data_IF_079839282396
#
_entry.id   IF_079839282396
#
_cell.length_a   1.000
_cell.length_b   1.000
_cell.length_c   1.000
_cell.angle_alpha   90.00
_cell.angle_beta   90.00
_cell.angle_gamma   90.00
#
_symmetry.space_group_name_H-M   'P 1'
#
loop_
_entity.id
_entity.type
_entity.pdbx_description
1 polymer ?
#
# COMPACT_ATOMS: atom_id res chain seq x y z
N UNK A 1 -9.36 -6.66 40.29
CA UNK A 1 -8.13 -5.71 40.69
C UNK A 1 -7.36 -6.28 40.03
N UNK A 2 -6.78 -6.43 38.86
CA UNK A 2 -5.66 -6.63 37.88
C UNK A 2 -6.06 -6.93 36.47
N UNK A 3 -6.39 -5.94 35.44
CA UNK A 3 -5.92 -5.98 34.16
C UNK A 3 -5.38 -4.86 33.97
N UNK A 4 -4.81 -4.19 34.23
CA UNK A 4 -4.04 -2.99 33.11
C UNK A 4 -2.36 -3.06 33.12
N UNK A 5 -1.65 -3.90 32.60
CA UNK A 5 -0.24 -3.94 32.36
C UNK A 5 0.34 -5.09 31.03
N UNK A 6 -0.38 -5.11 30.04
CA UNK A 6 0.48 -6.23 29.20
C UNK A 6 0.79 -5.22 27.44
N UNK A 7 0.48 -3.82 27.90
CA UNK A 7 0.05 -3.04 26.41
C UNK A 7 1.67 -2.74 25.76
N UNK A 8 2.50 -2.37 26.95
CA UNK A 8 3.58 -1.57 27.12
C UNK A 8 4.54 -2.24 26.14
N UNK A 9 4.83 -3.26 26.58
CA UNK A 9 6.23 -4.22 26.22
C UNK A 9 6.11 -4.45 25.07
N UNK A 10 5.31 -4.20 23.77
CA UNK A 10 5.22 -4.84 22.35
C UNK A 10 5.85 -3.81 21.95
N UNK A 11 5.44 -2.02 22.29
CA UNK A 11 6.03 -0.88 21.57
C UNK A 11 7.39 -0.38 22.00
N UNK A 12 8.08 -0.84 23.31
CA UNK A 12 9.30 -0.87 23.76
C UNK A 12 10.62 -1.84 22.60
N UNK A 13 10.10 -3.15 22.82
CA UNK A 13 10.90 -3.71 22.14
C UNK A 13 10.90 -3.36 20.19
N UNK A 14 10.40 -2.48 19.78
CA UNK A 14 9.69 -2.12 18.92
C UNK A 14 10.76 -0.82 18.43
N UNK A 15 10.65 -0.01 19.57
CA UNK A 15 11.88 1.39 19.38
C UNK A 15 13.49 0.96 19.55
N UNK A 16 13.23 -0.14 20.00
CA UNK A 16 14.70 -0.91 20.42
C UNK A 16 15.43 -1.38 19.36
N UNK A 17 14.61 -1.81 17.92
CA UNK A 17 15.10 -2.21 16.61
C UNK A 17 15.21 -1.15 15.95
N UNK A 18 14.62 -0.05 15.99
CA UNK A 18 15.08 1.14 15.49
C UNK A 18 16.19 2.06 15.49
N UNK A 19 16.87 1.63 16.51
CA UNK A 19 18.04 2.04 17.35
C UNK A 19 19.51 1.57 16.40
N UNK A 20 19.51 0.37 16.25
CA UNK A 20 20.31 -1.06 15.74
C UNK A 20 21.11 -0.24 14.46
N UNK A 21 20.30 0.48 13.72
CA UNK A 21 20.42 0.94 11.82
C UNK A 21 21.08 1.85 11.86
N UNK A 22 21.65 3.00 12.76
CA UNK A 22 21.88 4.44 12.33
C UNK A 22 23.50 4.51 13.20
N UNK A 23 24.40 3.91 12.26
CA UNK A 23 26.06 4.70 12.85
C UNK A 23 25.96 5.71 12.12
N UNK A 24 25.58 7.11 12.66
CA UNK A 24 25.54 8.15 12.25
C UNK A 24 26.85 8.71 12.06
N UNK A 25 27.60 9.02 10.91
CA UNK A 25 28.70 9.98 10.45
C UNK A 25 28.80 11.13 11.37
N UNK A 26 29.89 11.64 11.76
CA UNK A 26 30.36 13.03 12.09
C UNK A 26 30.78 13.39 11.33
N UNK A 27 29.91 14.67 10.71
CA UNK A 27 30.77 16.08 9.63
C UNK A 27 32.34 16.56 10.84
N UNK A 28 33.07 17.55 9.69
CA UNK A 28 34.12 18.12 9.99
C UNK A 28 33.94 19.03 11.50
N UNK A 29 32.19 19.47 11.55
CA UNK A 29 32.30 20.15 12.28
C UNK A 29 31.60 19.54 14.04
N UNK A 30 31.52 18.47 14.17
CA UNK A 30 31.02 17.57 14.83
C UNK A 30 29.56 17.83 14.93
N UNK A 31 28.75 17.79 14.07
CA UNK A 31 27.45 17.17 13.52
C UNK A 31 26.93 15.53 12.81
N UNK A 32 26.30 15.21 13.56
CA UNK A 32 25.28 13.65 13.04
C UNK A 32 24.54 13.68 11.96
N UNK A 33 25.73 13.13 11.18
CA UNK A 33 24.77 12.57 9.62
C UNK A 33 24.58 11.55 9.38
N UNK A 34 23.15 11.29 8.74
CA UNK A 34 22.71 10.03 7.94
C UNK A 34 23.52 8.79 7.40
N UNK A 35 23.29 7.85 8.07
CA UNK A 35 24.37 6.79 7.09
C UNK A 35 24.09 7.21 5.34
N UNK A 36 25.48 7.01 4.84
CA UNK A 36 25.95 6.94 3.04
C UNK A 36 25.06 6.00 2.94
N UNK A 37 24.72 6.37 1.62
CA UNK A 37 23.59 5.80 0.07
C UNK A 37 24.74 5.85 -0.73
N UNK A 38 25.53 4.53 -0.93
CA UNK A 38 26.82 4.25 -1.85
C UNK A 38 26.00 3.75 -2.91
N UNK A 39 26.58 3.80 -4.33
CA UNK A 39 25.96 2.66 -5.45
C UNK A 39 24.40 2.51 -5.64
N UNK A 40 23.76 3.42 -4.93
CA UNK A 40 21.99 3.56 -5.27
C UNK A 40 21.66 3.93 -6.83
N UNK A 41 21.33 3.03 -7.06
CA UNK A 41 20.82 2.56 -8.49
C UNK A 41 19.17 3.11 -8.66
N UNK A 42 18.98 4.10 -9.54
CA UNK A 42 17.34 4.79 -9.19
C UNK A 42 16.90 3.69 -9.95
N UNK A 43 15.82 3.39 -9.30
CA UNK A 43 15.04 2.16 -9.90
C UNK A 43 14.16 2.76 -11.03
N UNK A 44 13.51 1.06 -11.54
CA UNK A 44 12.14 1.86 -13.01
C UNK A 44 11.58 2.44 -12.26
N UNK A 45 10.52 3.20 -12.90
CA UNK A 45 8.70 3.35 -12.66
C UNK A 45 8.27 1.72 -12.68
N UNK A 46 6.48 1.77 -12.24
CA UNK A 46 6.19 0.51 -12.69
C UNK A 46 5.64 0.49 -13.89
N UNK A 47 6.43 -0.66 -14.77
CA UNK A 47 6.27 -1.09 -16.16
C UNK A 47 5.93 -2.73 -16.54
N UNK A 48 5.90 -3.74 -15.49
CA UNK A 48 5.71 -4.34 -15.71
C UNK A 48 4.23 -4.82 -16.00
N UNK A 49 4.07 -6.01 -17.49
CA UNK A 49 2.74 -6.40 -17.61
C UNK A 49 2.04 -7.27 -16.90
N UNK A 50 2.63 -8.49 -16.07
CA UNK A 50 1.99 -9.18 -15.14
C UNK A 50 3.10 -9.54 -13.96
N UNK A 51 2.26 -9.29 -13.02
CA UNK A 51 3.13 -10.34 -11.79
C UNK A 51 1.93 -11.43 -11.84
N UNK A 52 2.59 -12.24 -11.36
CA UNK A 52 1.80 -14.20 -10.99
C UNK A 52 2.00 -14.53 -9.91
N UNK A 53 1.28 -15.20 -8.81
CA UNK A 53 1.35 -15.87 -7.75
C UNK A 53 0.52 -17.02 -8.70
N UNK A 54 0.30 -17.72 -7.04
CA UNK A 54 -0.61 -19.44 -6.80
C UNK A 54 -2.56 -18.81 -7.44
N UNK A 55 -2.62 -18.34 -6.53
CA UNK A 55 -4.16 -17.84 -7.14
C UNK A 55 -4.28 -17.00 -7.63
N UNK A 56 -3.83 -15.55 -7.88
CA UNK A 56 -3.66 -14.87 -8.34
C UNK A 56 -2.75 -13.94 -9.13
N UNK A 57 -3.21 -13.03 -9.95
CA UNK A 57 -2.31 -12.07 -11.05
C UNK A 57 -2.35 -10.79 -11.28
N UNK A 58 -1.77 -9.80 -11.29
CA UNK A 58 -1.72 -8.48 -11.00
C UNK A 58 -1.33 -8.10 -12.26
N UNK A 59 -2.43 -7.12 -13.39
CA UNK A 59 -1.94 -6.69 -14.52
C UNK A 59 -2.03 -5.04 -14.64
N UNK A 60 -1.84 -4.44 -15.46
CA UNK A 60 -2.34 -3.07 -16.00
C UNK A 60 -3.66 -3.18 -16.26
N UNK A 61 -3.86 -1.94 -15.77
CA UNK A 61 -5.95 -1.96 -15.76
C UNK A 61 -6.14 -1.73 -17.33
N UNK A 62 -7.00 -2.35 -17.87
CA UNK A 62 -7.52 -1.78 -18.89
C UNK A 62 -9.10 -1.87 -18.92
N UNK A 63 -9.64 -0.98 -20.20
CA UNK A 63 -11.00 -1.04 -20.59
C UNK A 63 -11.47 -2.30 -20.30
N UNK A 64 -11.24 -3.07 -20.91
CA UNK A 64 -12.15 -4.79 -20.87
C UNK A 64 -12.35 -5.05 -19.18
N UNK A 65 -11.58 -4.47 -18.26
CA UNK A 65 -11.65 -4.84 -17.15
C UNK A 65 -13.15 -4.58 -16.77
N UNK A 66 -13.17 -3.31 -16.86
CA UNK A 66 -14.14 -2.54 -15.61
C UNK A 66 -15.25 -3.26 -15.55
N UNK A 67 -16.30 -3.50 -16.77
CA UNK A 67 -17.35 -4.35 -16.50
C UNK A 67 -17.51 -5.10 -14.76
N UNK A 68 -16.44 -6.14 -15.43
CA UNK A 68 -16.11 -7.32 -14.57
C UNK A 68 -15.79 -6.48 -12.79
N UNK A 69 -15.01 -5.28 -12.79
CA UNK A 69 -14.59 -5.19 -11.90
C UNK A 69 -15.55 -4.13 -11.04
N UNK A 70 -16.73 -3.46 -11.62
CA UNK A 70 -17.65 -3.01 -11.36
C UNK A 70 -18.50 -4.16 -10.98
N UNK A 71 -18.72 -5.14 -11.40
CA UNK A 71 -19.59 -6.27 -11.08
C UNK A 71 -19.38 -6.97 -9.93
N UNK A 72 -17.90 -6.94 -9.73
CA UNK A 72 -17.71 -7.66 -8.58
C UNK A 72 -17.05 -6.75 -7.31
N UNK A 73 -17.65 -5.46 -7.58
CA UNK A 73 -17.28 -4.30 -6.10
C UNK A 73 -18.62 -4.41 -5.48
N UNK A 74 -19.50 -4.17 -6.87
CA UNK A 74 -21.13 -4.29 -6.24
C UNK A 74 -21.84 -5.34 -5.61
N UNK A 75 -21.04 -6.52 -5.31
CA UNK A 75 -20.89 -7.43 -4.23
C UNK A 75 -21.07 -7.02 -2.98
N UNK A 76 -20.06 -5.46 -2.55
CA UNK A 76 -20.19 -4.89 -1.43
C UNK A 76 -21.88 -3.82 -1.77
N UNK A 77 -22.63 -4.74 -1.18
CA UNK A 77 -23.88 -4.33 -1.36
C UNK A 77 -24.11 -2.78 -0.19
N UNK A 78 -23.55 -2.79 0.94
CA UNK A 78 -23.42 -1.59 1.66
C UNK A 78 -22.69 -0.47 1.36
N UNK A 79 -21.43 -0.66 0.61
CA UNK A 79 -20.78 0.41 -0.14
C UNK A 79 -19.41 1.06 1.08
N UNK A 80 -19.51 -0.57 2.06
CA UNK A 80 -18.60 -0.35 3.06
C UNK A 80 -17.13 -0.08 2.58
N UNK A 81 -16.76 -0.63 1.74
CA UNK A 81 -14.90 -0.53 0.72
C UNK A 81 -15.17 0.98 0.66
N UNK A 82 -16.02 1.36 0.14
CA UNK A 82 -15.73 3.21 -0.41
C UNK A 82 -15.92 4.30 0.62
N UNK A 83 -16.31 3.55 1.93
CA UNK A 83 -16.49 4.43 3.07
C UNK A 83 -14.90 5.41 3.12
N UNK A 84 -13.74 4.68 3.40
CA UNK A 84 -12.71 5.54 3.03
C UNK A 84 -11.72 5.78 1.76
N UNK A 85 -12.52 5.76 0.78
CA UNK A 85 -12.12 6.10 -0.89
C UNK A 85 -12.70 7.49 -0.89
N UNK A 86 -12.06 8.28 -1.52
CA UNK A 86 -12.11 9.54 -2.21
C UNK A 86 -13.35 9.54 -2.77
N UNK A 87 -13.03 8.74 -3.87
CA UNK A 87 -14.13 8.66 -4.90
C UNK A 87 -15.26 6.90 -4.35
N UNK A 88 -16.45 6.96 -5.15
CA UNK A 88 -17.39 6.13 -4.90
C UNK A 88 -18.25 6.23 -3.53
N UNK A 89 -19.15 5.26 -3.15
CA UNK A 89 -19.58 4.23 -4.07
C UNK A 89 -19.94 5.02 -5.68
N UNK A 90 -20.10 4.13 -6.80
CA UNK A 90 -20.62 4.23 -7.87
C UNK A 90 -22.12 3.90 -8.23
N UNK A 91 -22.91 4.74 -8.60
CA UNK A 91 -24.53 4.28 -8.68
C UNK A 91 -24.29 2.93 -10.33
N UNK A 92 -23.55 3.15 -11.07
CA UNK A 92 -23.41 2.50 -12.16
C UNK A 92 -22.84 2.30 -12.89
N UNK A 93 -22.58 1.28 -13.95
CA UNK A 93 -20.81 1.16 -14.29
C UNK A 93 -20.57 2.60 -15.44
N UNK A 94 -21.79 3.15 -15.98
CA UNK A 94 -21.45 4.29 -16.88
C UNK A 94 -20.50 5.24 -15.84
N UNK A 95 -20.70 5.88 -14.71
CA UNK A 95 -20.04 6.46 -13.87
C UNK A 95 -18.60 6.21 -13.37
N UNK A 96 -18.74 4.66 -13.09
CA UNK A 96 -17.15 4.24 -12.74
C UNK A 96 -16.73 4.30 -13.67
N UNK A 97 -16.98 3.68 -14.97
CA UNK A 97 -15.92 4.06 -16.33
C UNK A 97 -15.44 5.06 -16.46
N UNK A 98 -16.83 6.22 -16.44
CA UNK A 98 -16.24 7.64 -16.54
C UNK A 98 -15.00 7.88 -15.29
N UNK A 99 -15.29 8.02 -14.29
CA UNK A 99 -14.05 7.77 -12.94
C UNK A 99 -12.81 7.44 -13.90
N UNK A 100 -12.47 6.04 -14.04
CA UNK A 100 -11.86 5.10 -14.25
C UNK A 100 -11.21 5.52 -15.63
N UNK A 101 -11.50 6.17 -16.32
CA UNK A 101 -10.99 6.73 -17.67
C UNK A 101 -9.99 7.87 -17.24
N UNK A 102 -10.24 8.75 -16.43
CA UNK A 102 -10.58 9.87 -15.58
C UNK A 102 -9.21 9.84 -14.93
N UNK A 103 -8.94 8.85 -13.92
CA UNK A 103 -7.81 8.43 -12.88
C UNK A 103 -7.24 7.43 -12.70
N UNK A 104 -7.40 6.43 -13.51
CA UNK A 104 -6.66 4.63 -13.68
C UNK A 104 -5.76 4.33 -14.59
N UNK A 105 -5.75 5.32 -15.90
CA UNK A 105 -5.12 5.12 -16.81
C UNK A 105 -3.71 6.06 -17.28
N UNK A 106 -3.38 6.34 -16.26
CA UNK A 106 -2.00 7.45 -16.08
C UNK A 106 -1.18 6.98 -15.45
N UNK A 107 0.42 7.19 -15.68
CA UNK A 107 1.55 6.68 -14.95
C UNK A 107 1.94 7.29 -13.27
N UNK A 108 0.89 8.18 -12.35
CA UNK A 108 0.44 8.16 -11.23
C UNK A 108 -0.39 9.04 -10.75
N UNK A 109 -1.30 8.21 -10.42
CA UNK A 109 -1.01 6.64 -10.28
C UNK A 109 -1.17 5.45 -11.28
N UNK A 110 -0.49 4.48 -10.95
CA UNK A 110 -0.26 3.80 -11.81
C UNK A 110 -1.08 2.22 -11.31
N UNK A 111 -2.54 1.67 -12.12
CA UNK A 111 -3.23 1.22 -11.51
C UNK A 111 -3.13 -0.30 -12.35
N UNK A 112 -3.23 -0.75 -11.61
CA UNK A 112 -3.58 -2.49 -11.71
C UNK A 112 -4.70 -3.48 -11.12
N UNK A 113 -5.50 -3.79 -12.34
CA UNK A 113 -6.07 -4.95 -11.94
C UNK A 113 -5.76 -6.12 -11.57
N UNK A 114 -6.38 -6.71 -10.29
CA UNK A 114 -6.18 -8.12 -9.64
C UNK A 114 -7.20 -8.51 -10.07
N UNK A 115 -6.42 -9.92 -10.48
CA UNK A 115 -7.58 -10.97 -11.05
C UNK A 115 -7.84 -12.54 -10.12
N UNK A 116 -8.87 -13.03 -9.67
CA UNK A 116 -9.15 -14.46 -9.15
C UNK A 116 -9.40 -15.06 -9.90
N UNK A 117 -9.11 -16.21 -10.55
CA UNK A 117 -9.88 -17.43 -11.31
C UNK A 117 -9.81 -16.41 -12.54
N UNK A 118 -8.89 -15.95 -13.29
CA UNK A 118 -8.92 -15.12 -14.32
C UNK A 118 -9.66 -14.36 -14.39
N UNK A 119 -10.52 -13.67 -13.67
CA UNK A 119 -12.13 -12.44 -13.16
C UNK A 119 -11.07 -11.35 -12.83
N UNK A 120 -11.49 -10.22 -13.09
CA UNK A 120 -11.16 -8.96 -12.59
C UNK A 120 -11.98 -8.94 -11.23
N UNK A 121 -10.99 -9.07 -10.17
CA UNK A 121 -11.94 -9.41 -8.66
C UNK A 121 -11.21 -7.39 -7.76
N UNK A 122 -10.53 -7.29 -8.20
CA UNK A 122 -10.14 -5.99 -7.07
C UNK A 122 -8.41 -5.00 -8.34
N UNK A 123 -8.49 -3.94 -7.58
CA UNK A 123 -8.10 -3.22 -7.80
C UNK A 123 -6.53 -2.49 -6.79
N UNK A 124 -5.38 -1.98 -7.45
CA UNK A 124 -4.47 -1.60 -6.33
C UNK A 124 -3.63 -0.57 -7.38
N UNK A 125 -2.74 0.08 -6.44
CA UNK A 125 -1.59 0.80 -7.64
C UNK A 125 -0.93 1.60 -6.93
N UNK A 126 0.51 1.75 -7.35
CA UNK A 126 1.88 2.47 -7.51
C UNK A 126 1.18 4.26 -7.53
N UNK A 127 1.36 4.70 -6.90
CA UNK A 127 1.20 6.22 -6.60
C UNK A 127 2.47 6.92 -5.91
N UNK A 128 2.62 8.38 -5.64
CA UNK A 128 3.84 9.10 -5.27
C UNK A 128 4.70 8.56 -5.93
N UNK A 129 5.08 8.24 -6.91
CA UNK A 129 6.51 7.27 -7.31
C UNK A 129 7.86 8.62 -7.92
N UNK A 130 8.80 8.34 -6.44
CA UNK A 130 9.58 9.15 -6.73
C UNK A 130 11.40 7.92 -6.83
N UNK A 131 11.63 7.35 -7.82
CA UNK A 131 12.86 7.13 -8.47
C UNK A 131 14.28 7.77 -7.98
N UNK A 132 13.97 8.90 -8.00
CA UNK A 132 15.40 9.39 -7.79
C UNK A 132 15.85 9.24 -6.33
N UNK A 133 15.18 9.52 -5.33
CA UNK A 133 14.85 8.71 -3.67
C UNK A 133 14.62 7.42 -3.62
N UNK A 134 13.89 6.59 -4.11
CA UNK A 134 13.81 5.05 -3.88
C UNK A 134 12.61 4.87 -2.94
N UNK A 135 11.46 5.73 -3.68
CA UNK A 135 10.46 5.82 -2.43
C UNK A 135 9.50 5.82 -3.62
N UNK A 136 7.91 4.38 -3.27
CA UNK A 136 6.68 4.65 -3.99
C UNK A 136 5.91 4.20 -2.63
N UNK A 137 4.95 4.77 -2.90
CA UNK A 137 3.59 4.40 -2.06
C UNK A 137 3.03 3.07 -3.26
N UNK A 138 2.53 1.96 -2.27
CA UNK A 138 0.91 1.32 -2.69
C UNK A 138 -0.34 1.71 -2.10
N UNK A 139 -1.25 2.45 -2.80
CA UNK A 139 -2.73 2.67 -2.28
C UNK A 139 -3.61 2.30 -3.60
N UNK A 140 -5.01 2.97 -3.78
CA UNK A 140 -6.20 3.22 -4.15
C UNK A 140 -6.53 1.39 -4.51
N UNK A 141 -6.09 0.73 -3.29
CA UNK A 141 -6.49 -1.14 -2.87
C UNK A 141 -8.11 -0.60 -2.48
N UNK A 142 -8.57 -1.89 -3.74
CA UNK A 142 -9.86 -1.62 -3.32
C UNK A 142 -10.15 -3.42 -3.50
N UNK A 143 -10.27 -4.03 -3.22
CA UNK A 143 -11.02 -5.99 -3.14
C UNK A 143 -12.35 -5.86 -2.76
N UNK A 144 -12.52 -6.76 -4.12
CA UNK A 144 -13.67 -6.60 -3.59
C UNK A 144 -14.64 -7.87 -2.80
N UNK A 145 -15.12 -8.25 -2.07
CA UNK A 145 -16.10 -9.28 -1.59
C UNK A 145 -15.31 -10.50 -1.66
N UNK A 146 -14.71 -10.81 -2.73
CA UNK A 146 -14.30 -12.20 -3.35
C UNK A 146 -12.74 -12.54 -2.65
N UNK A 147 -12.00 -11.52 -2.95
CA UNK A 147 -10.60 -11.34 -1.83
C UNK A 147 -10.37 -10.44 -0.70
N UNK A 148 -11.38 -10.09 -0.12
CA UNK A 148 -11.13 -9.56 1.28
C UNK A 148 -11.36 -10.56 2.05
N UNK A 149 -10.06 -10.66 2.99
CA UNK A 149 -9.77 -11.84 4.34
C UNK A 149 -9.86 -13.04 3.71
N UNK A 150 -9.46 -13.10 2.33
CA UNK A 150 -8.45 -14.26 1.83
C UNK A 150 -7.02 -14.25 1.81
N UNK A 151 -6.56 -15.74 1.24
CA UNK A 151 -5.41 -15.94 1.40
C UNK A 151 -4.49 -14.96 -0.71
N UNK A 152 -5.65 -14.96 -1.30
CA UNK A 152 -5.91 -14.68 -2.38
C UNK A 152 -5.28 -13.27 -2.84
N UNK A 153 -6.22 -12.41 -1.82
CA UNK A 153 -6.07 -10.87 -1.37
C UNK A 153 -4.74 -10.67 -0.67
N UNK A 154 -4.34 -11.00 -0.13
CA UNK A 154 -2.69 -10.80 0.29
C UNK A 154 -1.66 -11.25 -0.41
N UNK A 155 -1.78 -12.93 -1.37
CA UNK A 155 -1.21 -12.82 -1.79
C UNK A 155 -1.20 -11.80 -3.43
N UNK A 156 -1.84 -10.92 -3.63
CA UNK A 156 -2.29 -9.92 -4.93
C UNK A 156 -1.32 -8.78 -4.14
N UNK A 157 -1.59 -8.86 -3.02
CA UNK A 157 -0.17 -7.58 -2.42
C UNK A 157 0.91 -7.56 -2.11
N UNK A 158 1.22 -8.99 -1.62
CA UNK A 158 2.86 -9.41 -1.31
C UNK A 158 3.18 -9.03 -2.17
N UNK A 159 2.56 -9.80 -4.15
CA UNK A 159 3.45 -9.62 -5.07
C UNK A 159 4.08 -7.68 -5.88
N UNK A 160 2.84 -7.24 -5.35
CA UNK A 160 3.11 -5.72 -5.38
C UNK A 160 4.64 -5.65 -4.25
N UNK A 161 4.55 -5.62 -3.30
CA UNK A 161 5.59 -5.41 -1.95
C UNK A 161 6.30 -6.28 -2.93
N UNK A 162 6.65 -6.91 -3.13
CA UNK A 162 8.24 -7.82 -3.64
C UNK A 162 8.76 -7.17 -4.89
N UNK A 163 7.51 -7.06 -5.86
CA UNK A 163 7.90 -6.51 -6.97
C UNK A 163 8.68 -4.95 -6.68
N UNK A 164 8.12 -4.31 -5.93
CA UNK A 164 8.63 -2.52 -5.82
C UNK A 164 10.24 -2.98 -4.92
N UNK A 165 10.54 -4.34 -3.98
CA UNK A 165 12.07 -4.17 -3.99
C UNK A 165 13.09 -5.05 -4.69
N UNK A 166 12.27 -5.79 -5.46
CA UNK A 166 13.34 -6.59 -6.57
C UNK A 166 13.83 -5.49 -7.51
N UNK A 167 13.52 -4.60 -8.06
CA UNK A 167 13.59 -3.14 -8.20
C UNK A 167 14.28 -2.12 -8.17
N UNK A 168 14.60 -2.35 -6.78
CA UNK A 168 15.52 -1.58 -5.86
C UNK A 168 14.91 -0.56 -5.70
N UNK A 169 13.58 -0.08 -4.91
CA UNK A 169 13.00 1.11 -3.83
C UNK A 169 13.77 0.62 -3.07
N UNK A 170 13.76 1.64 -2.07
CA UNK A 170 14.49 1.68 -0.98
C UNK A 170 13.31 1.43 0.08
N UNK A 171 12.43 2.18 0.34
CA UNK A 171 10.99 2.21 0.65
C UNK A 171 9.78 2.35 0.37
N UNK A 172 9.13 1.47 0.36
CA UNK A 172 7.33 1.58 0.15
C UNK A 172 6.61 1.45 1.16
N UNK A 173 5.76 2.63 0.52
CA UNK A 173 4.99 3.31 1.75
C UNK A 173 3.47 2.70 1.35
N UNK A 174 2.65 2.84 3.01
CA UNK A 174 1.21 2.77 3.05
C UNK A 174 0.77 3.63 3.77
N UNK A 175 -1.09 4.20 2.92
CA UNK A 175 -1.16 5.62 3.71
C UNK A 175 -2.92 5.43 3.61
N UNK A 176 -3.42 5.59 4.89
CA UNK A 176 -5.09 4.92 4.89
C UNK A 176 -5.45 6.30 6.06
N UNK A 177 -6.69 6.45 6.27
CA UNK A 177 -7.53 7.49 6.70
C UNK A 177 -7.66 6.79 8.59
N UNK A 178 -6.73 7.40 9.00
CA UNK A 178 -6.68 6.72 10.46
C UNK A 178 -7.91 6.14 10.92
N UNK A 179 -9.19 6.26 10.95
CA UNK A 179 -10.37 5.20 11.21
C UNK A 179 -10.31 4.23 10.25
N UNK A 180 -9.81 4.12 9.49
CA UNK A 180 -9.93 2.96 8.57
C UNK A 180 -9.13 2.28 9.27
N UNK A 181 -9.65 1.19 10.62
CA UNK A 181 -8.99 -0.09 10.87
C UNK A 181 -8.90 -1.10 10.14
N UNK A 182 -9.55 -1.82 9.25
CA UNK A 182 -9.84 -2.51 8.29
C UNK A 182 -8.20 -2.81 6.96
N UNK A 183 -7.87 -1.48 6.60
CA UNK A 183 -6.90 -0.89 6.33
C UNK A 183 -5.50 -1.16 6.98
N UNK A 184 -5.63 -0.27 8.14
CA UNK A 184 -4.72 -0.17 9.29
C UNK A 184 -3.60 -1.97 9.42
N UNK A 185 -4.67 -2.49 10.30
CA UNK A 185 -4.67 -4.18 10.31
C UNK A 185 -3.92 -4.53 8.89
N UNK A 186 -4.16 -4.59 7.92
CA UNK A 186 -4.16 -5.19 7.12
C UNK A 186 -2.30 -4.43 6.45
N UNK A 187 -1.55 -3.24 6.38
CA UNK A 187 -0.97 -2.67 6.37
C UNK A 187 -0.01 -3.62 7.83
N UNK A 188 0.10 -3.65 9.14
CA UNK A 188 0.33 -4.15 9.84
C UNK A 188 0.56 -5.54 9.71
N UNK A 189 0.06 -6.42 8.77
CA UNK A 189 -0.19 -7.75 8.74
C UNK A 189 0.72 -7.93 7.84
N UNK A 190 0.93 -7.34 6.73
CA UNK A 190 2.11 -7.33 5.71
C UNK A 190 3.29 -6.58 6.28
N UNK A 191 3.78 -6.40 7.26
CA UNK A 191 4.76 -6.63 7.85
C UNK A 191 5.63 -4.53 7.95
N UNK A 192 4.11 -3.57 7.40
CA UNK A 192 4.55 -2.60 7.12
C UNK A 192 4.21 -1.54 8.96
N UNK A 193 5.49 -0.96 9.32
CA UNK A 193 5.84 -0.41 10.64
C UNK A 193 5.07 1.01 10.69
N UNK A 194 4.42 1.49 11.62
CA UNK A 194 3.64 2.20 12.03
C UNK A 194 4.78 3.45 11.95
N UNK A 195 4.29 4.67 11.44
CA UNK A 195 5.63 5.93 11.54
C UNK A 195 4.31 6.76 12.09
N UNK A 196 3.00 7.34 11.96
CA UNK A 196 2.66 8.44 12.96
C UNK A 196 1.45 8.63 11.90
N UNK A 197 0.91 9.88 12.97
CA UNK A 197 -0.47 10.33 12.37
C UNK A 197 -0.04 11.69 11.95
N UNK A 198 -0.31 12.30 10.40
CA UNK A 198 -0.81 13.10 9.93
C UNK A 198 -2.43 13.26 9.96
N UNK A 199 -2.55 14.53 11.25
CA UNK A 199 -3.54 15.52 11.51
C UNK A 199 -4.05 16.30 10.35
N UNK A 200 -5.39 16.47 10.36
CA UNK A 200 -5.92 17.44 8.72
C UNK A 200 -5.36 17.16 7.15
N UNK A 201 -4.47 16.35 7.21
CA UNK A 201 -3.72 15.72 6.30
C UNK A 201 -4.66 15.88 4.56
N UNK A 202 -5.76 15.84 4.93
CA UNK A 202 -6.86 16.29 3.68
C UNK A 202 -7.94 16.11 3.98
N UNK A 203 -9.04 16.87 2.71
CA UNK A 203 -10.39 16.66 2.89
C UNK A 203 -10.82 16.07 1.74
N UNK A 204 -11.63 15.21 1.83
CA UNK A 204 -12.58 14.04 1.05
C UNK A 204 -13.96 13.98 1.17
N UNK A 205 -14.96 13.55 0.39
CA UNK A 205 -16.09 13.51 0.91
C UNK A 205 -16.96 14.74 1.87
N UNK A 206 -16.58 15.91 2.02
CA UNK A 206 -16.32 17.05 2.56
C UNK A 206 -15.92 17.19 4.08
N UNK A 207 -15.49 15.82 4.51
CA UNK A 207 -14.90 15.48 5.68
C UNK A 207 -13.50 15.74 5.92
N UNK A 208 -13.04 16.08 7.25
CA UNK A 208 -11.96 16.20 7.67
C UNK A 208 -10.81 14.38 7.51
N UNK A 209 -9.73 14.29 6.90
CA UNK A 209 -9.36 13.02 7.40
C UNK A 209 -7.57 13.24 7.86
N UNK A 210 -7.28 12.58 8.97
CA UNK A 210 -6.29 12.11 9.65
C UNK A 210 -5.63 10.96 9.16
N UNK A 211 -4.36 11.28 8.27
CA UNK A 211 -4.12 9.95 7.27
C UNK A 211 -2.93 9.36 8.32
N UNK A 212 -3.13 7.95 8.53
CA UNK A 212 -1.97 7.29 9.03
C UNK A 212 -1.03 6.66 8.37
N UNK A 213 0.26 7.08 8.40
CA UNK A 213 1.40 6.62 7.56
C UNK A 213 2.41 5.17 8.33
N UNK A 214 2.56 4.71 7.46
CA UNK A 214 2.95 3.21 7.73
C UNK A 214 4.29 3.19 5.81
N UNK A 215 5.27 2.49 6.39
CA UNK A 215 6.49 1.99 5.47
C UNK A 215 6.57 0.96 5.25
N UNK A 216 7.51 -0.20 4.86
CA UNK A 216 8.40 -0.98 4.70
C UNK A 216 9.66 -0.44 4.19
N UNK A 217 11.21 -0.77 5.05
CA UNK A 217 12.24 -0.22 3.81
C UNK A 217 12.90 -1.23 3.44
N UNK A 218 13.91 -1.40 2.39
CA UNK A 218 14.56 -2.69 1.73
C UNK A 218 15.71 -2.98 2.57
N UNK A 219 15.50 -3.18 3.95
CA UNK A 219 16.56 -3.50 4.89
C UNK A 219 15.71 -4.56 5.67
N UNK A 220 14.53 -3.92 5.98
CA UNK A 220 13.26 -5.44 6.58
C UNK A 220 12.94 -6.14 5.96
N UNK A 221 12.37 -5.74 3.88
CA UNK A 221 12.31 -6.40 3.54
C UNK A 221 12.44 -7.99 3.53
N UNK A 222 13.94 -8.66 3.22
CA UNK A 222 14.56 -9.68 3.30
C UNK A 222 14.12 -10.60 4.36
N UNK A 223 13.76 -9.76 5.78
CA UNK A 223 12.95 -11.05 6.73
C UNK A 223 11.72 -10.95 6.89
N UNK A 224 11.05 -10.11 6.08
CA UNK A 224 9.49 -10.21 5.68
C UNK A 224 9.17 -11.48 4.65
N UNK A 225 9.80 -11.23 3.53
CA UNK A 225 9.79 -12.42 2.71
C UNK A 225 9.75 -13.64 2.80
N UNK A 226 10.90 -13.50 4.20
CA UNK A 226 11.18 -15.23 4.84
C UNK A 226 9.92 -15.66 5.00
N UNK A 227 8.95 -15.09 5.57
CA UNK A 227 7.46 -15.91 6.39
C UNK A 227 6.46 -15.79 5.55
N UNK A 228 6.53 -15.08 4.00
CA UNK A 228 5.48 -15.71 3.10
C UNK A 228 5.85 -16.62 2.18
#
# INVERSE_FOLDING_TARGET
NSKKCNNLSFETSRISSFKDHMTNTINEIGQPLGFSVENFVVPNRPNFDRLSGNAVRTEPISMEDLPFLYTAFSRDSKGENWTYMPYGPFADLGSFTEWAKSACFGDDPKFYTIFLDNKPAGLASYLRIEPKIGCIEMGHIHLSPLLQRTRAGTEALLLMIEWAFSVGYRRLEWKCDALNAPSRRAAQRLGFSFEGIFRQATIYKSRNRDTAWYSIIDKEWPRLESVY
#
